data_IF_036368061290
#
_entry.id   IF_036368061290
#
_cell.length_a   1.000
_cell.length_b   1.000
_cell.length_c   1.000
_cell.angle_alpha   90.00
_cell.angle_beta   90.00
_cell.angle_gamma   90.00
#
_symmetry.space_group_name_H-M   'P 1'
#
loop_
_entity.id
_entity.type
_entity.pdbx_description
1 polymer ?
#
# COMPACT_ATOMS: atom_id res chain seq x y z
N UNK A 1 -16.78 -6.57 -6.25
CA UNK A 1 -17.09 -6.57 -4.89
C UNK A 1 -16.06 -6.51 -3.87
N UNK A 2 -16.73 -5.76 -2.84
CA UNK A 2 -15.48 -5.20 -1.67
C UNK A 2 -15.94 -6.07 -0.47
N UNK A 3 -15.06 -7.09 -0.11
CA UNK A 3 -15.61 -7.16 1.82
C UNK A 3 -14.67 -6.85 2.64
N UNK A 4 -15.60 -6.16 3.63
CA UNK A 4 -14.59 -5.66 4.94
C UNK A 4 -14.79 -6.58 6.27
N UNK A 5 -14.03 -6.44 6.95
CA UNK A 5 -14.01 -7.21 8.02
C UNK A 5 -15.55 -6.66 9.48
N UNK A 6 -15.29 -5.45 9.50
CA UNK A 6 -16.02 -4.99 10.48
C UNK A 6 -16.84 -3.53 9.88
N UNK A 7 -17.15 -3.42 8.51
CA UNK A 7 -17.80 -1.87 7.82
C UNK A 7 -17.63 -1.68 6.55
N UNK A 8 -19.19 -2.01 5.92
CA UNK A 8 -19.79 -1.79 5.10
C UNK A 8 -19.56 -0.78 4.65
N UNK A 9 -18.57 -0.59 3.36
CA UNK A 9 -18.61 1.08 2.64
C UNK A 9 -19.54 1.01 1.68
N UNK A 10 -20.13 2.54 1.34
CA UNK A 10 -21.35 2.31 0.06
C UNK A 10 -20.30 3.09 -0.95
N UNK A 11 -19.95 2.34 -2.32
CA UNK A 11 -19.35 2.69 -3.19
C UNK A 11 -20.13 2.76 -4.04
N UNK A 12 -20.34 3.93 -4.67
CA UNK A 12 -21.22 4.47 -5.91
C UNK A 12 -20.43 2.92 -7.23
N UNK A 13 -21.73 2.24 -7.46
CA UNK A 13 -21.58 1.13 -8.86
C UNK A 13 -20.26 0.39 -7.94
N UNK A 14 -20.41 -0.40 -7.22
CA UNK A 14 -19.50 -1.22 -5.93
C UNK A 14 -20.34 -2.00 -5.37
N UNK A 15 -20.71 -2.95 -5.24
CA UNK A 15 -21.52 -3.87 -4.75
C UNK A 15 -20.83 -4.65 -2.84
N UNK A 16 -21.16 -3.94 -2.04
CA UNK A 16 -20.09 -4.49 -0.71
C UNK A 16 -21.19 -5.61 0.09
N UNK A 17 -20.39 -6.08 0.84
CA UNK A 17 -19.98 -7.54 1.36
C UNK A 17 -19.54 -7.07 2.72
N UNK A 18 -19.94 -7.72 4.01
CA UNK A 18 -19.15 -8.03 5.09
C UNK A 18 -18.98 -9.19 5.25
N UNK A 19 -17.82 -9.50 5.44
CA UNK A 19 -17.79 -11.15 5.50
C UNK A 19 -16.92 -11.03 6.93
N UNK A 20 -17.06 -12.51 7.50
CA UNK A 20 -16.55 -12.85 8.64
C UNK A 20 -15.00 -13.33 8.50
N UNK A 21 -13.67 -12.49 8.07
CA UNK A 21 -12.64 -13.23 7.22
C UNK A 21 -12.07 -14.10 8.08
N UNK A 22 -12.05 -14.08 9.81
CA UNK A 22 -11.83 -15.06 10.28
C UNK A 22 -12.25 -16.46 10.59
N UNK A 23 -12.91 -16.87 9.59
CA UNK A 23 -13.92 -18.03 9.50
C UNK A 23 -13.73 -18.54 8.54
N UNK A 24 -12.49 -19.42 8.22
CA UNK A 24 -12.09 -19.88 7.12
C UNK A 24 -12.86 -20.53 6.39
N UNK A 25 -14.15 -21.30 6.46
CA UNK A 25 -14.81 -22.33 5.72
C UNK A 25 -15.90 -21.29 5.39
N UNK A 26 -16.03 -19.66 6.14
CA UNK A 26 -16.88 -19.20 5.82
C UNK A 26 -16.94 -18.39 4.65
N UNK A 27 -15.17 -17.86 4.56
CA UNK A 27 -14.62 -17.05 3.53
C UNK A 27 -14.10 -18.15 2.29
N UNK A 28 -14.35 -19.49 2.48
CA UNK A 28 -14.19 -20.57 1.16
C UNK A 28 -15.35 -20.74 0.39
N UNK A 29 -16.43 -20.86 1.13
CA UNK A 29 -18.17 -20.43 0.93
C UNK A 29 -18.39 -19.53 0.19
N UNK A 30 -18.02 -18.16 0.45
CA UNK A 30 -18.55 -17.16 -0.29
C UNK A 30 -17.72 -16.88 -1.61
N UNK A 31 -16.79 -17.19 -1.56
CA UNK A 31 -15.34 -17.06 -2.62
C UNK A 31 -16.21 -17.94 -3.46
N UNK A 32 -16.48 -19.03 -3.54
CA UNK A 32 -17.27 -19.90 -4.63
C UNK A 32 -18.56 -19.46 -4.74
N UNK A 33 -19.50 -19.08 -4.19
CA UNK A 33 -20.80 -18.61 -4.56
C UNK A 33 -20.67 -17.36 -5.26
N UNK A 34 -19.53 -16.48 -4.69
CA UNK A 34 -19.77 -15.34 -5.97
C UNK A 34 -19.17 -15.21 -7.20
N UNK A 35 -17.74 -16.55 -7.04
CA UNK A 35 -17.27 -16.65 -8.49
C UNK A 35 -16.40 -15.84 -8.91
N UNK A 36 -15.72 -14.81 -7.85
CA UNK A 36 -14.73 -13.61 -8.88
C UNK A 36 -13.82 -13.66 -9.72
N UNK A 37 -13.33 -13.17 -10.21
CA UNK A 37 -12.07 -13.41 -11.55
C UNK A 37 -11.22 -13.30 -10.57
N UNK A 38 -11.28 -12.28 -9.82
CA UNK A 38 -9.20 -11.99 -9.36
C UNK A 38 -9.51 -11.53 -7.78
N UNK A 39 -9.17 -12.50 -6.84
CA UNK A 39 -9.23 -11.66 -5.25
C UNK A 39 -8.23 -10.76 -5.07
N UNK A 40 -8.34 -9.52 -4.95
CA UNK A 40 -6.90 -8.14 -4.63
C UNK A 40 -7.28 -8.03 -2.67
N UNK A 41 -6.11 -8.97 -2.00
CA UNK A 41 -6.26 -8.93 -0.82
C UNK A 41 -5.61 -7.63 -0.56
N UNK A 42 -6.27 -6.61 0.27
CA UNK A 42 -5.67 -5.60 0.95
C UNK A 42 -5.71 -5.19 2.62
N UNK A 43 -6.26 -6.38 3.28
CA UNK A 43 -6.89 -6.13 4.24
C UNK A 43 -5.39 -6.59 5.14
N UNK A 44 -5.31 -5.44 6.33
CA UNK A 44 -4.31 -5.61 6.85
C UNK A 44 -4.46 -4.53 7.90
N UNK A 45 -3.31 -5.16 9.51
CA UNK A 45 -3.34 -4.11 10.23
C UNK A 45 -1.81 -2.88 9.30
N UNK A 46 -2.11 -1.87 9.71
CA UNK A 46 -1.10 -1.42 9.10
C UNK A 46 0.18 0.07 9.68
N UNK A 47 -0.72 0.08 10.64
CA UNK A 47 -0.10 0.94 11.76
C UNK A 47 1.08 0.24 12.28
N UNK A 48 2.71 0.89 12.47
CA UNK A 48 3.70 0.36 13.00
C UNK A 48 3.86 0.32 14.35
N UNK A 49 3.25 1.32 14.88
CA UNK A 49 2.73 1.30 16.41
C UNK A 49 1.75 0.74 17.01
N UNK A 50 0.52 0.31 16.43
CA UNK A 50 -0.54 -0.43 17.03
C UNK A 50 0.26 -1.83 16.72
N UNK A 51 0.84 -2.36 15.72
CA UNK A 51 1.39 -3.24 15.25
C UNK A 51 2.43 -4.11 16.72
N UNK A 52 3.12 -3.18 16.59
CA UNK A 52 4.29 -2.98 18.26
C UNK A 52 3.59 -3.20 19.17
N UNK A 53 2.79 -2.31 19.88
CA UNK A 53 1.95 -2.78 20.88
C UNK A 53 1.03 -3.77 21.06
N UNK A 54 0.19 -4.35 19.68
CA UNK A 54 -0.57 -5.56 19.62
C UNK A 54 0.20 -6.82 18.56
N UNK A 55 1.17 -7.22 19.08
CA UNK A 55 2.06 -8.10 17.97
C UNK A 55 1.51 -9.42 17.63
N UNK A 56 0.28 -9.99 18.57
CA UNK A 56 -0.42 -11.42 18.23
C UNK A 56 -1.43 -11.04 17.54
N UNK A 57 -1.98 -9.61 17.75
CA UNK A 57 -3.10 -9.44 17.23
C UNK A 57 -2.63 -9.28 15.40
N UNK A 58 -1.39 -8.27 15.40
CA UNK A 58 -1.27 -7.69 13.92
C UNK A 58 -0.69 -9.19 12.87
N UNK A 59 -0.15 -9.94 14.11
CA UNK A 59 0.13 -11.78 13.43
C UNK A 59 -0.98 -12.11 12.82
N UNK A 60 -2.15 -12.27 14.02
CA UNK A 60 -3.49 -12.59 13.40
C UNK A 60 -4.52 -12.02 11.96
N UNK A 61 -4.42 -10.92 12.41
CA UNK A 61 -4.90 -9.87 11.17
C UNK A 61 -3.73 -10.05 9.85
N UNK A 62 -2.87 -10.10 9.92
CA UNK A 62 -1.99 -9.69 8.53
C UNK A 62 -1.32 -11.19 8.38
N UNK A 63 -1.22 -12.21 8.83
CA UNK A 63 -0.51 -13.39 8.81
C UNK A 63 -2.17 -14.51 8.67
N UNK A 64 -2.60 -14.65 9.61
CA UNK A 64 -3.47 -15.84 9.76
C UNK A 64 -4.38 -15.45 8.86
N UNK A 65 -4.94 -14.35 8.54
CA UNK A 65 -6.15 -14.19 7.55
C UNK A 65 -5.61 -13.99 6.19
N UNK A 66 -4.30 -14.17 5.78
CA UNK A 66 -3.61 -13.45 4.65
C UNK A 66 -4.14 -15.18 3.85
N UNK A 67 -3.13 -16.00 4.90
CA UNK A 67 -2.74 -17.85 5.02
C UNK A 67 -4.49 -17.84 4.71
N UNK A 68 -5.34 -17.63 5.05
CA UNK A 68 -6.82 -17.84 4.84
C UNK A 68 -7.55 -17.89 3.61
N UNK A 69 -7.27 -16.45 3.11
CA UNK A 69 -7.22 -15.98 1.78
C UNK A 69 -7.03 -16.83 1.01
N UNK A 70 -5.62 -16.99 0.85
CA UNK A 70 -4.77 -17.31 0.05
C UNK A 70 -4.72 -19.34 -0.20
N UNK A 71 -5.43 -19.97 0.73
CA UNK A 71 -6.00 -21.16 0.97
C UNK A 71 -6.90 -21.18 0.15
N UNK A 72 -8.11 -20.54 0.42
CA UNK A 72 -9.60 -20.31 -0.38
C UNK A 72 -9.32 -19.56 -1.71
N UNK A 73 -8.32 -19.55 -2.27
CA UNK A 73 -7.94 -19.36 -3.38
C UNK A 73 -7.74 -19.98 -4.24
N UNK A 74 -6.19 -20.47 -3.63
CA UNK A 74 -6.25 -21.80 -4.24
C UNK A 74 -6.74 -23.15 -4.50
N UNK A 75 -7.86 -23.62 -3.24
CA UNK A 75 -8.87 -24.10 -3.48
C UNK A 75 -9.61 -24.79 -4.43
N UNK A 76 -10.25 -22.92 -4.56
CA UNK A 76 -10.43 -22.51 -5.74
C UNK A 76 -10.25 -21.94 -7.34
N UNK A 77 -9.05 -22.37 -7.31
CA UNK A 77 -8.05 -22.03 -8.24
C UNK A 77 -8.17 -20.43 -9.12
N UNK A 78 -8.56 -19.79 -8.07
CA UNK A 78 -9.04 -18.46 -7.95
C UNK A 78 -7.72 -17.39 -8.13
N UNK A 79 -6.93 -16.76 -9.57
CA UNK A 79 -6.03 -15.70 -9.23
C UNK A 79 -6.00 -14.46 -7.44
N UNK A 80 -5.03 -14.62 -7.55
CA UNK A 80 -4.86 -13.67 -6.11
C UNK A 80 -3.83 -12.93 -6.31
N UNK A 81 -3.48 -11.29 -5.92
CA UNK A 81 -2.86 -10.49 -5.64
C UNK A 81 -2.51 -10.11 -3.98
N UNK A 82 -1.71 -10.31 -3.27
CA UNK A 82 -1.09 -9.29 -2.11
C UNK A 82 -0.82 -8.25 -2.28
N UNK A 83 -1.51 -7.27 -1.76
CA UNK A 83 -0.63 -6.40 -1.68
C UNK A 83 0.35 -6.25 -0.47
N UNK A 84 1.32 -5.90 -0.34
CA UNK A 84 2.18 -5.96 0.66
C UNK A 84 3.10 -4.58 0.71
N UNK A 85 4.34 -4.29 1.40
CA UNK A 85 4.64 -3.03 2.08
C UNK A 85 6.59 -3.14 1.28
N UNK A 86 6.81 -1.96 1.59
CA UNK A 86 8.53 -1.51 1.69
C UNK A 86 8.90 -1.44 3.16
N UNK A 87 8.12 -1.79 4.16
CA UNK A 87 8.94 -2.38 5.06
C UNK A 87 9.60 -3.18 5.62
N UNK A 88 9.84 -3.90 4.77
CA UNK A 88 10.49 -5.10 4.83
C UNK A 88 11.95 -5.28 4.99
N UNK A 89 12.67 -4.08 5.22
CA UNK A 89 14.57 -4.11 4.28
C UNK A 89 14.91 -3.07 6.06
N UNK A 90 16.14 -3.77 5.90
CA UNK A 90 16.84 -3.02 6.90
C UNK A 90 16.98 -1.30 6.70
N UNK A 91 16.72 -1.03 5.57
CA UNK A 91 16.95 0.50 5.15
C UNK A 91 18.95 1.00 5.20
N UNK A 92 19.25 0.12 4.97
CA UNK A 92 20.81 0.37 4.28
C UNK A 92 21.01 0.81 2.95
N UNK A 93 20.39 0.24 1.71
CA UNK A 93 20.39 0.21 0.48
C UNK A 93 19.41 0.94 -0.14
N UNK A 94 19.64 1.89 -1.15
CA UNK A 94 18.74 2.18 -1.89
C UNK A 94 17.86 1.08 -3.25
N UNK A 95 17.03 1.65 -3.33
CA UNK A 95 16.44 0.55 -4.79
C UNK A 95 16.21 -0.61 -4.54
N UNK A 96 16.24 -1.36 -3.05
CA UNK A 96 16.12 -2.85 -3.09
C UNK A 96 15.26 -3.50 -4.23
N UNK A 97 15.73 -4.65 -4.65
CA UNK A 97 15.41 -5.91 -5.58
C UNK A 97 14.43 -6.84 -4.51
N UNK A 98 13.64 -7.50 -5.52
CA UNK A 98 12.72 -8.51 -5.45
C UNK A 98 14.14 -9.38 -4.81
N UNK A 99 15.59 -10.33 -4.96
CA UNK A 99 16.27 -10.89 -4.89
C UNK A 99 17.01 -10.75 -3.43
N UNK A 100 16.43 -9.49 -2.81
CA UNK A 100 16.85 -9.16 -1.96
C UNK A 100 16.36 -9.53 -0.25
N UNK A 101 16.76 -10.55 0.43
CA UNK A 101 16.20 -11.03 1.22
C UNK A 101 14.94 -9.90 2.41
N UNK A 102 13.86 -10.47 2.68
CA UNK A 102 13.59 -9.63 3.76
C UNK A 102 13.97 -9.37 5.07
N UNK A 103 14.39 -7.92 6.01
CA UNK A 103 14.78 -8.08 6.84
C UNK A 103 14.23 -7.16 7.76
N UNK A 104 13.32 -7.51 8.14
CA UNK A 104 12.30 -6.35 8.47
C UNK A 104 12.58 -5.93 10.24
N UNK A 105 12.59 -4.36 10.41
CA UNK A 105 12.93 -4.14 11.62
C UNK A 105 11.78 -4.17 13.01
N UNK A 106 11.03 -3.96 12.61
CA UNK A 106 9.72 -4.03 13.90
C UNK A 106 8.51 -4.96 13.43
N UNK A 107 7.41 -5.33 14.39
CA UNK A 107 6.30 -5.89 13.86
C UNK A 107 5.87 -6.47 12.57
N UNK A 108 5.20 -5.18 12.14
CA UNK A 108 4.81 -4.63 11.08
C UNK A 108 5.32 -5.45 9.88
N UNK A 109 6.47 -5.19 9.57
CA UNK A 109 7.08 -5.47 8.81
C UNK A 109 7.59 -6.97 8.78
N UNK A 110 7.67 -7.56 10.23
CA UNK A 110 7.78 -9.42 10.32
C UNK A 110 6.51 -9.63 10.31
N UNK A 111 5.11 -9.37 9.99
CA UNK A 111 4.09 -9.74 9.66
C UNK A 111 3.62 -10.08 8.26
N UNK A 112 4.42 -8.65 7.21
CA UNK A 112 4.09 -8.73 6.25
C UNK A 112 5.21 -9.61 5.12
N UNK A 113 6.18 -10.10 6.11
CA UNK A 113 7.18 -10.82 5.20
C UNK A 113 6.78 -11.59 5.15
N UNK A 114 5.85 -12.73 6.75
CA UNK A 114 5.55 -13.53 6.91
C UNK A 114 4.37 -14.21 5.98
N UNK A 115 3.54 -13.32 6.26
CA UNK A 115 2.52 -13.62 4.73
C UNK A 115 2.30 -13.19 3.48
N UNK A 116 3.64 -12.62 3.05
CA UNK A 116 3.82 -13.02 1.39
C UNK A 116 4.44 -14.09 1.58
N UNK A 117 4.82 -14.79 2.48
CA UNK A 117 5.77 -16.40 2.43
C UNK A 117 4.85 -17.43 2.33
N UNK A 118 3.63 -17.04 3.41
CA UNK A 118 2.54 -18.15 2.94
C UNK A 118 1.75 -17.96 2.52
N UNK A 119 1.92 -16.76 1.34
CA UNK A 119 0.83 -16.48 0.17
C UNK A 119 1.38 -18.10 -0.30
N UNK A 120 2.63 -17.77 -1.16
CA UNK A 120 3.05 -17.93 -1.93
C UNK A 120 3.31 -19.41 -1.82
N UNK A 121 3.75 -19.94 -0.33
CA UNK A 121 3.36 -21.55 0.39
C UNK A 121 1.87 -22.31 0.11
N UNK A 122 1.00 -20.88 0.01
CA UNK A 122 -0.75 -21.76 0.42
C UNK A 122 -0.79 -21.39 -1.23
N UNK A 123 -0.45 -20.58 -2.26
CA UNK A 123 -1.14 -20.19 -3.75
C UNK A 123 0.71 -20.04 -4.56
N UNK A 124 1.12 -21.04 -4.77
CA UNK A 124 2.26 -20.58 -5.88
C UNK A 124 2.32 -19.50 -6.98
N UNK A 125 1.14 -19.64 -7.71
CA UNK A 125 0.76 -18.53 -8.65
C UNK A 125 0.07 -16.70 -7.78
N UNK A 126 -0.45 -16.72 -6.73
CA UNK A 126 -0.18 -15.84 -6.46
C UNK A 126 0.95 -14.72 -6.76
N UNK A 127 0.49 -13.20 -6.68
CA UNK A 127 1.09 -11.85 -7.18
C UNK A 127 1.14 -11.57 -5.99
N UNK A 128 2.20 -11.31 -5.17
CA UNK A 128 2.34 -10.72 -4.26
C UNK A 128 2.96 -9.18 -4.43
N UNK A 129 2.78 -7.47 -4.22
CA UNK A 129 2.91 -7.01 -4.86
C UNK A 129 3.60 -5.97 -3.39
N UNK A 130 4.84 -5.76 -3.63
CA UNK A 130 5.08 -4.38 -2.67
C UNK A 130 5.66 -3.13 -3.04
N UNK A 131 4.71 -2.37 -2.31
CA UNK A 131 4.61 -1.18 -2.64
C UNK A 131 4.05 -0.15 -1.65
N UNK A 132 4.57 1.33 -2.21
CA UNK A 132 4.51 2.70 -0.71
C UNK A 132 3.37 3.04 -1.93
N UNK A 133 2.18 3.46 -1.76
CA UNK A 133 0.99 4.13 -2.46
C UNK A 133 0.60 5.47 -1.90
N UNK A 134 0.53 6.17 -2.61
CA UNK A 134 -0.30 7.87 -1.91
C UNK A 134 -1.88 7.80 -3.07
N UNK A 135 -2.49 8.74 -2.89
CA UNK A 135 -3.77 9.25 -3.36
C UNK A 135 -4.69 9.89 -2.14
N UNK A 136 -6.00 9.73 -2.50
CA UNK A 136 -7.09 10.40 -2.06
C UNK A 136 -7.82 9.21 -1.14
N UNK A 137 -7.69 9.77 0.12
CA UNK A 137 -8.06 9.26 1.33
C UNK A 137 -9.50 8.90 1.35
N UNK A 138 -10.32 8.46 2.54
CA UNK A 138 -11.37 8.22 2.63
C UNK A 138 -11.90 9.46 4.00
N UNK A 139 -12.85 9.58 4.51
CA UNK A 139 -13.31 10.93 4.97
C UNK A 139 -13.06 10.32 6.92
N UNK A 140 -12.47 9.16 6.70
CA UNK A 140 -12.03 8.46 8.02
C UNK A 140 -10.94 7.99 8.22
N UNK A 141 -10.24 8.10 6.93
CA UNK A 141 -8.97 7.61 6.76
C UNK A 141 -7.92 7.97 5.82
N UNK A 142 -7.11 9.13 5.95
CA UNK A 142 -6.28 10.14 4.80
C UNK A 142 -5.58 9.10 4.52
N UNK A 143 -4.73 9.13 3.68
CA UNK A 143 -3.54 9.53 2.69
C UNK A 143 -2.46 10.02 3.53
N UNK A 144 -1.53 9.44 3.22
CA UNK A 144 -0.34 10.71 3.39
C UNK A 144 0.03 11.93 2.75
N UNK A 145 -0.07 11.91 0.94
CA UNK A 145 -0.38 13.16 0.64
C UNK A 145 -1.92 13.59 0.62
N UNK A 146 -2.93 13.17 0.92
CA UNK A 146 -3.81 13.76 1.31
C UNK A 146 -3.80 14.71 2.43
N UNK A 147 -3.62 14.32 3.60
CA UNK A 147 -3.12 14.69 5.32
C UNK A 147 -2.04 16.03 4.73
N UNK A 148 -1.05 15.78 3.55
CA UNK A 148 -0.59 17.10 3.31
C UNK A 148 -1.33 18.12 2.97
N UNK A 149 -2.07 17.78 1.37
CA UNK A 149 -2.58 18.83 1.40
C UNK A 149 -3.77 19.17 2.11
N UNK A 150 -4.57 18.55 3.03
CA UNK A 150 -5.94 19.00 4.31
C UNK A 150 -4.91 20.32 4.98
N UNK A 151 -4.01 19.34 6.07
CA UNK A 151 -3.38 20.45 6.65
C UNK A 151 -2.42 21.68 6.17
N UNK A 152 -1.65 21.32 4.92
CA UNK A 152 -1.49 22.46 4.83
C UNK A 152 -2.45 23.98 4.51
N UNK A 153 -3.61 23.40 3.84
CA UNK A 153 -4.79 24.19 3.18
C UNK A 153 -5.04 24.87 4.55
N UNK A 154 -5.20 24.32 5.90
CA UNK A 154 -5.19 24.63 6.97
C UNK A 154 -4.61 25.96 7.53
N UNK A 155 -3.66 25.82 6.82
CA UNK A 155 -2.28 26.89 7.65
C UNK A 155 -1.52 25.65 8.45
N UNK A 156 -1.34 24.73 8.73
CA UNK A 156 -1.01 24.11 9.70
C UNK A 156 0.37 23.74 9.25
N UNK A 157 1.53 23.68 9.71
CA UNK A 157 2.77 23.23 9.75
C UNK A 157 2.80 21.57 9.62
N UNK A 158 3.37 20.75 8.76
CA UNK A 158 3.92 19.63 8.86
C UNK A 158 5.30 19.30 8.99
N UNK A 159 5.73 18.68 9.92
CA UNK A 159 6.94 18.12 10.10
C UNK A 159 7.15 16.82 9.46
N UNK A 160 8.17 16.78 8.20
CA UNK A 160 8.31 15.70 7.51
C UNK A 160 9.89 15.17 7.52
N UNK A 161 9.89 13.74 7.71
CA UNK A 161 11.62 13.47 7.30
C UNK A 161 12.56 13.45 6.17
N UNK A 162 13.36 14.64 6.53
CA UNK A 162 14.50 14.71 5.53
C UNK A 162 15.59 13.28 5.16
N UNK A 163 15.41 12.79 6.27
CA UNK A 163 16.42 11.24 6.48
C UNK A 163 15.69 10.06 6.16
N UNK A 164 14.31 10.17 5.71
CA UNK A 164 13.57 9.06 5.45
C UNK A 164 12.78 8.94 4.08
N UNK A 165 13.34 8.06 3.18
CA UNK A 165 13.42 8.21 1.79
C UNK A 165 12.48 6.77 1.53
N UNK A 166 11.48 6.95 0.15
CA UNK A 166 10.83 5.91 -0.71
C UNK A 166 10.69 6.29 -1.81
N UNK A 167 9.78 5.48 -2.28
CA UNK A 167 9.70 5.19 -4.18
C UNK A 167 8.08 4.93 -4.37
N UNK A 168 7.65 6.36 -3.83
CA UNK A 168 5.95 6.85 -4.06
C UNK A 168 5.27 6.15 -5.35
N UNK A 169 4.03 5.65 -5.42
CA UNK A 169 3.90 5.49 -6.90
C UNK A 169 1.98 5.73 -6.24
N UNK A 170 1.16 6.38 -7.39
CA UNK A 170 0.10 7.22 -7.09
C UNK A 170 -1.09 5.80 -6.98
N UNK A 171 -2.33 5.40 -6.48
CA UNK A 171 -2.72 4.67 -6.36
C UNK A 171 -3.54 4.11 -7.51
N UNK A 172 -3.99 5.10 -8.61
CA UNK A 172 -4.51 4.45 -9.96
C UNK A 172 -3.52 4.05 -10.63
N UNK A 173 -1.89 4.52 -11.08
CA UNK A 173 -0.72 4.07 -11.14
C UNK A 173 -0.66 2.33 -10.96
N UNK A 174 -0.71 2.48 -9.65
CA UNK A 174 -0.50 1.52 -9.08
C UNK A 174 -1.63 0.02 -9.48
N UNK A 175 -3.23 0.54 -9.56
CA UNK A 175 -4.47 -0.44 -9.58
C UNK A 175 -3.91 -0.53 -11.39
N UNK A 176 -3.98 0.10 -11.95
CA UNK A 176 -3.45 -0.07 -13.24
C UNK A 176 -2.44 -1.10 -13.63
N UNK A 177 -1.31 -0.52 -13.21
CA UNK A 177 -0.30 -1.61 -13.43
C UNK A 177 -0.63 -3.31 -13.01
N UNK A 178 -1.02 -3.06 -11.42
CA UNK A 178 -1.82 -4.73 -10.93
C UNK A 178 -3.02 -5.22 -12.13
N UNK A 179 -3.26 -4.36 -12.96
CA UNK A 179 -4.73 -4.90 -13.82
C UNK A 179 -3.69 -5.82 -14.83
N UNK A 180 -2.80 -4.76 -15.37
CA UNK A 180 -2.15 -4.88 -16.86
C UNK A 180 -1.23 -6.16 -16.31
N UNK A 181 -0.53 -6.38 -15.53
CA UNK A 181 0.24 -7.69 -14.75
C UNK A 181 -0.92 -9.57 -15.02
N UNK A 182 -1.41 -9.08 -14.02
CA UNK A 182 -2.59 -9.90 -13.74
C UNK A 182 -3.41 -10.61 -15.76
N UNK A 183 -3.54 -9.76 -16.28
CA UNK A 183 -3.80 -10.34 -17.47
C UNK A 183 -2.69 -10.63 -18.29
N UNK A 184 -1.20 -10.62 -18.09
CA UNK A 184 -0.41 -11.73 -18.33
C UNK A 184 0.34 -12.53 -17.50
N UNK A 185 -0.50 -12.94 -16.52
CA UNK A 185 -0.76 -14.05 -15.73
C UNK A 185 0.50 -13.91 -15.01
N UNK A 186 1.32 -13.05 -14.18
CA UNK A 186 2.46 -12.05 -13.53
C UNK A 186 2.24 -12.84 -12.34
N UNK A 187 3.19 -13.78 -11.49
CA UNK A 187 3.34 -14.17 -10.65
C UNK A 187 4.26 -14.22 -9.83
N UNK A 188 4.60 -14.85 -8.05
CA UNK A 188 5.90 -14.07 -7.53
C UNK A 188 5.91 -12.81 -6.94
N UNK A 189 6.88 -11.99 -6.80
CA UNK A 189 7.18 -10.48 -5.84
C UNK A 189 7.05 -9.66 -7.02
N UNK A 190 6.83 -9.15 -6.50
CA UNK A 190 6.93 -7.88 -7.65
C UNK A 190 6.92 -6.59 -6.46
N UNK A 191 7.70 -5.72 -7.14
CA UNK A 191 7.90 -4.41 -6.52
C UNK A 191 7.41 -3.44 -7.76
N UNK A 192 6.13 -2.81 -7.11
CA UNK A 192 5.33 -2.04 -8.10
C UNK A 192 4.99 -0.58 -7.23
N UNK A 193 6.57 0.55 -7.97
CA UNK A 193 6.58 1.70 -6.89
C UNK A 193 7.23 2.62 -8.15
N UNK A 194 6.92 3.95 -7.58
CA UNK A 194 6.99 5.01 -8.97
C UNK A 194 8.92 4.61 -9.24
N UNK A 195 9.12 5.64 -10.22
CA UNK A 195 10.46 5.85 -11.08
C UNK A 195 11.34 6.17 -10.11
N UNK A 196 10.78 7.11 -9.10
CA UNK A 196 11.64 8.30 -8.25
C UNK A 196 12.02 7.92 -6.86
N UNK A 197 13.41 8.03 -6.20
CA UNK A 197 13.28 7.84 -4.79
C UNK A 197 13.31 9.21 -4.37
N UNK A 198 12.66 9.33 -3.30
CA UNK A 198 12.46 10.86 -2.61
C UNK A 198 12.25 10.70 -1.03
N UNK A 199 12.55 11.84 -0.32
CA UNK A 199 12.29 11.67 1.24
C UNK A 199 11.22 12.07 1.33
N UNK A 200 10.40 12.05 2.57
CA UNK A 200 9.19 12.29 2.52
C UNK A 200 8.97 13.52 3.07
N UNK A 201 10.08 14.68 3.28
CA UNK A 201 10.70 16.30 3.34
C UNK A 201 10.25 16.64 1.23
N UNK A 202 10.89 16.12 0.80
CA UNK A 202 10.72 16.62 -0.37
C UNK A 202 9.68 16.06 -1.46
N UNK A 203 9.27 14.88 -1.16
CA UNK A 203 7.82 14.45 -1.71
C UNK A 203 6.55 15.61 -1.07
N UNK A 204 6.52 16.01 0.22
CA UNK A 204 5.67 17.28 1.17
C UNK A 204 5.93 18.31 0.07
N UNK A 205 7.35 18.81 -0.32
CA UNK A 205 7.21 19.99 -0.84
C UNK A 205 6.96 20.04 -2.43
N UNK A 206 6.85 18.59 -3.11
CA UNK A 206 6.94 18.54 -4.77
C UNK A 206 5.07 18.42 -4.69
N UNK A 207 4.03 17.87 -3.27
CA UNK A 207 2.65 18.01 -3.21
C UNK A 207 2.65 19.48 -2.94
N UNK A 208 3.03 20.21 -1.98
CA UNK A 208 2.16 21.56 -2.11
C UNK A 208 2.81 22.35 -2.80
N UNK A 209 3.65 22.65 -3.49
CA UNK A 209 4.04 23.05 -4.89
C UNK A 209 2.90 22.53 -6.42
N UNK A 210 2.86 21.55 -6.35
CA UNK A 210 1.75 21.50 -6.89
C UNK A 210 0.13 21.71 -7.00
N UNK A 211 0.31 21.48 -5.64
CA UNK A 211 -1.57 22.29 -4.95
C UNK A 211 -1.04 23.65 -5.32
N UNK A 212 -0.33 24.80 -5.52
CA UNK A 212 -0.83 25.88 -5.05
C UNK A 212 -0.41 26.07 -3.80
N UNK A 213 -0.02 25.73 -2.70
CA UNK A 213 -0.27 25.95 -1.42
C UNK A 213 1.84 26.83 -0.79
N UNK A 214 1.52 27.12 0.49
CA UNK A 214 2.71 27.78 0.78
C UNK A 214 3.56 26.37 1.27
N UNK A 215 4.87 26.07 0.84
CA UNK A 215 6.11 25.49 0.69
C UNK A 215 6.30 25.76 2.21
N UNK A 216 6.36 26.77 2.84
CA UNK A 216 6.77 27.01 3.87
C UNK A 216 6.42 26.51 4.99
N UNK A 217 4.81 25.85 4.91
CA UNK A 217 4.24 25.29 5.79
C UNK A 217 5.09 23.85 6.34
N UNK A 218 6.09 22.83 5.36
CA UNK A 218 6.72 22.01 5.32
C UNK A 218 7.79 22.51 6.03
N UNK A 219 7.98 21.39 7.14
CA UNK A 219 9.21 21.63 8.10
C UNK A 219 10.10 20.64 7.70
N UNK A 220 11.46 20.55 8.19
CA UNK A 220 12.54 20.11 7.67
C UNK A 220 12.17 18.91 9.00
N UNK A 221 12.52 17.74 8.91
CA UNK A 221 12.60 16.69 10.77
C UNK A 221 13.72 15.57 10.27
N UNK A 222 14.08 15.01 11.12
CA UNK A 222 15.08 13.98 10.99
C UNK A 222 14.62 12.63 12.09
N UNK A 223 14.45 11.56 11.26
CA UNK A 223 13.58 10.54 12.49
C UNK A 223 14.60 9.97 13.53
N UNK A 224 15.81 10.37 13.93
CA UNK A 224 16.56 10.63 15.14
C UNK A 224 16.17 11.24 16.15
N UNK A 225 15.55 12.23 15.62
CA UNK A 225 14.66 13.28 16.77
C UNK A 225 13.61 13.17 17.24
N UNK A 226 12.83 11.99 17.03
CA UNK A 226 11.87 11.18 17.25
C UNK A 226 11.73 9.70 18.02
N UNK A 227 12.34 9.64 19.38
CA UNK A 227 12.91 8.80 20.30
C UNK A 227 11.51 7.86 20.87
N UNK A 228 10.73 8.12 20.42
CA UNK A 228 9.29 7.62 20.73
C UNK A 228 8.72 6.58 20.09
N UNK A 229 9.08 6.86 18.84
CA UNK A 229 8.97 6.28 17.21
C UNK A 229 9.18 4.63 17.18
N UNK A 230 8.46 3.89 16.80
CA UNK A 230 9.11 2.34 16.41
C UNK A 230 9.99 2.64 15.71
N UNK A 231 11.17 1.86 15.86
CA UNK A 231 12.25 1.42 14.74
C UNK A 231 11.36 0.94 13.31
N UNK A 232 12.15 1.96 12.26
CA UNK A 232 11.84 1.83 10.94
C UNK A 232 12.65 2.29 9.93
N UNK A 233 13.02 1.99 9.00
CA UNK A 233 13.81 1.95 7.74
C UNK A 233 14.05 3.31 7.27
N UNK A 234 15.17 3.34 7.29
CA UNK A 234 15.16 5.06 7.01
C UNK A 234 15.60 5.00 5.24
N UNK A 235 15.84 4.28 4.50
CA UNK A 235 15.43 3.85 3.38
C UNK A 235 14.22 2.68 3.00
N UNK A 236 13.48 3.13 2.27
CA UNK A 236 12.31 1.80 1.70
C UNK A 236 12.11 2.22 -0.19
N UNK A 237 13.40 2.77 -0.09
CA UNK A 237 13.29 2.61 -1.97
C UNK A 237 13.26 1.38 -2.61
N UNK A 238 12.54 1.03 -3.57
CA UNK A 238 12.78 0.03 -3.98
C UNK A 238 12.96 -0.04 -5.57
N UNK A 239 13.31 -0.88 -5.70
CA UNK A 239 13.36 -0.89 -7.31
C UNK A 239 12.00 -1.84 -8.58
N UNK A 240 11.93 -0.90 -9.07
CA UNK A 240 10.48 -1.24 -10.10
C UNK A 240 10.93 -2.11 -11.42
N UNK A 241 12.31 -2.12 -11.27
CA UNK A 241 12.84 -2.92 -13.00
C UNK A 241 12.52 -3.61 -13.54
N UNK A 242 12.07 -4.54 -12.60
CA UNK A 242 11.51 -6.27 -12.96
C UNK A 242 9.95 -6.26 -13.65
N UNK A 243 8.87 -4.86 -12.45
CA UNK A 243 7.78 -4.69 -13.26
C UNK A 243 7.66 -4.31 -14.31
N UNK A 244 8.63 -2.61 -14.68
CA UNK A 244 8.95 -2.34 -15.65
C UNK A 244 9.25 -3.31 -16.95
N UNK A 245 9.86 -4.05 -16.77
CA UNK A 245 10.67 -5.30 -17.69
C UNK A 245 9.07 -5.80 -18.48
N UNK A 246 8.47 -6.09 -16.96
CA UNK A 246 7.09 -7.08 -17.83
C UNK A 246 6.14 -5.77 -18.03
N UNK A 247 6.09 -5.07 -17.64
CA UNK A 247 4.66 -4.18 -17.96
C UNK A 247 5.22 -3.47 -19.26
N UNK A 248 6.69 -3.30 -19.77
CA UNK A 248 6.90 -2.54 -21.19
C UNK A 248 7.12 -1.38 -21.54
N UNK A 249 6.55 -0.47 -19.60
CA UNK A 249 6.66 1.05 -19.62
C UNK A 249 7.27 1.07 -18.11
N UNK A 250 7.83 2.57 -18.01
CA UNK A 250 7.48 3.32 -17.34
C UNK A 250 6.71 3.49 -16.05
N UNK A 251 6.79 3.67 -14.88
CA UNK A 251 5.56 4.00 -13.81
C UNK A 251 5.37 5.05 -13.34
N UNK A 252 6.46 6.11 -14.02
CA UNK A 252 6.21 7.09 -13.93
C UNK A 252 6.94 7.99 -12.88
N UNK A 253 7.56 9.15 -12.84
CA UNK A 253 7.51 10.46 -11.96
C UNK A 253 6.95 10.94 -10.92
N UNK A 254 7.16 11.12 -10.03
CA UNK A 254 6.68 12.21 -8.98
C UNK A 254 5.63 12.91 -9.22
N UNK A 255 6.06 13.86 -9.98
CA UNK A 255 5.94 15.59 -10.43
C UNK A 255 4.40 15.06 -11.33
N UNK A 256 4.78 13.66 -12.38
CA UNK A 256 3.83 13.30 -13.25
C UNK A 256 2.32 12.64 -12.41
N UNK A 257 2.78 12.06 -11.76
CA UNK A 257 1.66 11.22 -11.06
C UNK A 257 1.22 12.27 -9.99
N UNK A 258 1.68 13.30 -9.50
CA UNK A 258 0.82 14.62 -8.85
C UNK A 258 0.17 15.46 -9.30
N UNK A 259 0.36 15.66 -10.62
CA UNK A 259 -0.68 15.80 -11.58
C UNK A 259 -1.82 15.40 -12.18
N UNK A 260 -1.50 14.53 -12.28
CA UNK A 260 -2.75 13.35 -12.21
C UNK A 260 -3.80 13.17 -10.79
N UNK A 261 -3.38 12.95 -9.53
CA UNK A 261 -3.55 13.12 -8.53
C UNK A 261 -4.32 14.71 -8.20
N UNK A 262 -3.93 15.90 -8.89
CA UNK A 262 -4.60 17.16 -8.63
C UNK A 262 -5.72 16.95 -9.43
N UNK A 263 -5.03 16.49 -10.64
CA UNK A 263 -6.75 16.25 -11.95
C UNK A 263 -7.60 15.36 -11.29
N UNK A 264 -7.92 14.52 -10.51
CA UNK A 264 -8.74 13.53 -9.97
C UNK A 264 -9.19 14.62 -8.95
N UNK A 265 -8.87 15.90 -8.05
CA UNK A 265 -9.27 16.52 -7.17
C UNK A 265 -10.64 16.96 -8.43
N UNK A 266 -9.84 17.90 -9.20
CA UNK A 266 -10.50 18.96 -10.19
C UNK A 266 -12.08 17.89 -10.53
N UNK A 267 -11.67 16.87 -10.92
CA UNK A 267 -12.74 16.04 -11.56
C UNK A 267 -13.49 15.65 -10.54
N UNK A 268 -13.69 15.60 -9.11
CA UNK A 268 -14.32 15.30 -8.15
C UNK A 268 -14.19 14.48 -7.50
N UNK A 269 -13.20 13.45 -8.07
CA UNK A 269 -12.56 11.90 -6.91
C UNK A 269 -12.82 12.33 -5.78
N UNK A 270 -11.71 12.84 -5.45
CA UNK A 270 -11.49 13.47 -3.87
C UNK A 270 -12.62 13.72 -3.08
N UNK A 271 -14.00 14.09 -3.55
CA UNK A 271 -15.05 14.37 -2.60
C UNK A 271 -15.22 13.60 -2.55
N UNK A 272 -15.80 12.66 -3.65
CA UNK A 272 -16.31 11.37 -3.22
C UNK A 272 -16.11 10.25 -2.49
N UNK A 273 -14.67 9.70 -2.41
CA UNK A 273 -13.94 9.42 -1.42
C UNK A 273 -13.93 10.05 -0.06
N UNK A 274 -13.76 11.02 -0.13
CA UNK A 274 -13.96 11.79 1.55
C UNK A 274 -15.74 11.37 2.14
N UNK A 275 -16.13 11.49 1.26
CA UNK A 275 -17.70 11.10 1.42
C UNK A 275 -18.09 10.03 1.78
N UNK A 276 -17.46 8.68 1.86
CA UNK A 276 -17.36 7.57 2.49
C UNK A 276 -16.79 7.36 3.84
#
# INVERSE_FOLDING_TARGET
MLGLHNRKILMRDVATLVLELEAPNQLEASLDAIQPDLVVHTAGATSVEWCERFPEEAHSINVNLTSHVARACSSLKMPMVLISTDHLFVGADAFVDEDCPPLPQNVYGRTKAEAERRTLECHPSALVVRTNFFGWGTGYRHSFSDRIVVQARAGQPLMLFEDVFFTPILIKTLVTAVQDLVQTQASGILHIVGDERISKYEFGHAVVNQFGLDPSLIKASRISNQRDLVRRPKDMSLSNAKACKLLGRRLGSVSAQLHVLQAQENAGVARELQSL
#
